data_IF_412926552578
#
_entry.id   IF_412926552578
#
_cell.length_a   1.000
_cell.length_b   1.000
_cell.length_c   1.000
_cell.angle_alpha   90.00
_cell.angle_beta   90.00
_cell.angle_gamma   90.00
#
_symmetry.space_group_name_H-M   'P 1'
#
loop_
_entity.id
_entity.type
_entity.pdbx_description
1 polymer ?
#
# COMPACT_ATOMS: atom_id res chain seq x y z
N UNK A 1 -72.76 -9.72 11.15
CA UNK A 1 -71.55 -10.00 11.43
C UNK A 1 -69.99 -10.07 10.22
N UNK A 2 -69.46 -8.93 9.95
CA UNK A 2 -68.33 -8.88 10.26
C UNK A 2 -66.93 -9.46 10.11
N UNK A 3 -66.00 -8.33 9.02
CA UNK A 3 -64.47 -8.74 8.86
C UNK A 3 -63.84 -10.15 8.35
N UNK A 4 -63.26 -10.28 7.25
CA UNK A 4 -61.66 -9.67 6.86
C UNK A 4 -61.01 -10.02 5.81
N UNK A 5 -60.26 -9.56 5.09
CA UNK A 5 -59.42 -8.88 5.13
C UNK A 5 -58.16 -9.09 3.80
N UNK A 6 -56.95 -7.76 3.45
CA UNK A 6 -55.96 -8.33 2.53
C UNK A 6 -56.26 -8.08 1.08
N UNK A 7 -55.63 -7.21 0.39
CA UNK A 7 -54.68 -6.55 -0.17
C UNK A 7 -53.44 -7.30 -0.42
N UNK A 8 -52.94 -7.12 -2.13
CA UNK A 8 -52.12 -6.18 -2.75
C UNK A 8 -51.04 -6.08 -2.57
N UNK A 9 -50.04 -6.22 -3.34
CA UNK A 9 -50.13 -6.08 -5.40
C UNK A 9 -49.54 -6.78 -6.06
N UNK A 10 -49.62 -6.44 -7.12
CA UNK A 10 -47.92 -6.85 -8.29
C UNK A 10 -47.34 -5.65 -8.65
N UNK A 11 -46.62 -5.60 -8.95
CA UNK A 11 -45.39 -4.66 -9.87
C UNK A 11 -45.57 -3.11 -9.50
N UNK A 12 -44.33 -2.76 -9.31
CA UNK A 12 -44.27 -1.14 -9.11
C UNK A 12 -42.74 -0.81 -9.16
N UNK A 13 -41.93 -0.33 -10.57
CA UNK A 13 -40.74 0.53 -10.98
C UNK A 13 -40.97 2.01 -10.50
N UNK A 14 -40.12 2.35 -9.40
CA UNK A 14 -39.72 3.64 -9.51
C UNK A 14 -38.63 4.69 -8.86
N UNK A 15 -37.08 4.68 -9.29
CA UNK A 15 -37.34 6.47 -8.75
C UNK A 15 -36.60 6.79 -7.24
N UNK A 16 -35.36 7.25 -7.17
CA UNK A 16 -35.10 8.13 -5.96
C UNK A 16 -35.32 9.70 -6.14
N UNK A 17 -35.83 9.40 -5.19
CA UNK A 17 -36.34 11.02 -4.81
C UNK A 17 -35.24 12.12 -3.80
N UNK A 18 -34.95 13.43 -4.42
CA UNK A 18 -34.31 14.06 -3.82
C UNK A 18 -34.90 15.33 -4.51
N UNK A 19 -35.82 16.01 -3.81
CA UNK A 19 -37.06 17.03 -3.97
C UNK A 19 -36.14 18.77 -3.26
N UNK A 20 -36.24 19.52 -4.69
CA UNK A 20 -36.99 21.05 -4.33
C UNK A 20 -37.26 21.44 -5.39
N UNK A 21 -38.82 21.72 -5.43
CA UNK A 21 -39.24 22.60 -6.46
C UNK A 21 -39.87 23.80 -5.48
N UNK A 22 -39.89 25.06 -5.97
CA UNK A 22 -40.82 25.79 -5.98
C UNK A 22 -41.00 26.56 -7.43
N UNK A 23 -41.79 26.62 -8.07
CA UNK A 23 -42.44 27.37 -9.59
C UNK A 23 -41.18 27.78 -10.83
N UNK A 24 -41.39 27.12 -12.16
CA UNK A 24 -42.53 27.59 -13.04
C UNK A 24 -42.27 29.18 -13.50
N UNK A 25 -42.21 29.49 -14.72
CA UNK A 25 -43.39 29.36 -15.55
C UNK A 25 -42.99 29.38 -17.16
N UNK A 26 -43.02 28.90 -17.82
CA UNK A 26 -43.31 28.70 -19.24
C UNK A 26 -42.50 30.07 -20.62
N UNK A 27 -42.19 29.36 -21.75
CA UNK A 27 -42.92 29.94 -23.36
C UNK A 27 -41.77 31.24 -24.00
N UNK A 28 -41.24 31.03 -25.37
CA UNK A 28 -41.35 30.66 -25.90
C UNK A 28 -40.85 31.28 -27.21
N UNK A 29 -40.30 30.39 -28.41
CA UNK A 29 -39.84 30.80 -29.66
C UNK A 29 -38.65 30.86 -30.42
N UNK A 30 -38.08 30.53 -31.29
CA UNK A 30 -36.74 30.76 -31.94
C UNK A 30 -37.63 31.68 -33.05
N UNK A 31 -36.67 32.15 -34.38
CA UNK A 31 -36.14 31.26 -34.96
C UNK A 31 -34.80 32.59 -35.84
N UNK A 32 -34.09 31.62 -36.66
CA UNK A 32 -33.29 32.91 -37.49
C UNK A 32 -31.53 33.01 -37.36
N UNK A 33 -30.60 32.22 -38.19
CA UNK A 33 -29.57 32.66 -38.92
C UNK A 33 -28.60 33.44 -39.27
N UNK A 34 -27.53 32.81 -39.17
CA UNK A 34 -26.46 32.73 -40.76
C UNK A 34 -25.44 32.42 -40.55
N UNK A 35 -24.92 32.08 -41.88
CA UNK A 35 -24.10 31.12 -41.90
C UNK A 35 -22.50 31.93 -42.47
N UNK A 36 -21.50 31.06 -42.44
CA UNK A 36 -20.31 31.48 -43.49
C UNK A 36 -19.17 30.57 -42.98
N UNK A 37 -18.73 29.73 -43.99
CA UNK A 37 -18.21 28.75 -44.40
C UNK A 37 -16.17 29.48 -44.53
N UNK A 38 -15.48 28.82 -43.82
CA UNK A 38 -14.02 28.58 -44.18
C UNK A 38 -13.13 27.68 -43.97
N UNK A 39 -12.53 27.31 -45.38
CA UNK A 39 -11.41 26.46 -45.43
C UNK A 39 -11.02 24.93 -44.58
N UNK A 40 -10.92 24.03 -45.55
CA UNK A 40 -10.41 22.64 -45.09
C UNK A 40 -8.61 22.71 -45.37
N UNK A 41 -8.00 21.98 -44.76
CA UNK A 41 -6.47 21.66 -44.46
C UNK A 41 -6.56 20.68 -44.01
N UNK A 42 -5.73 19.43 -44.54
CA UNK A 42 -5.59 17.97 -44.37
C UNK A 42 -3.84 18.25 -43.91
N UNK A 43 -3.36 17.91 -43.34
CA UNK A 43 -2.00 17.23 -43.58
C UNK A 43 -1.66 15.65 -42.55
N UNK A 44 -1.14 14.90 -43.85
CA UNK A 44 -0.73 14.01 -43.45
C UNK A 44 -0.52 12.71 -42.07
N UNK A 45 -0.78 11.19 -42.84
CA UNK A 45 -0.71 9.60 -42.04
C UNK A 45 0.49 9.95 -41.17
N UNK A 46 0.60 9.20 -39.38
CA UNK A 46 1.41 8.91 -39.11
C UNK A 46 2.32 7.85 -39.85
N UNK A 47 3.36 7.43 -39.82
CA UNK A 47 4.82 6.56 -40.52
C UNK A 47 4.24 5.13 -40.17
N UNK A 48 4.15 4.15 -41.18
CA UNK A 48 4.77 2.63 -40.12
C UNK A 48 5.62 2.42 -39.46
N UNK A 49 5.49 2.03 -38.08
CA UNK A 49 7.01 1.42 -37.31
C UNK A 49 7.06 0.03 -37.17
N UNK A 50 8.03 -0.36 -38.31
CA UNK A 50 8.69 -2.04 -38.42
C UNK A 50 8.67 -2.63 -37.03
N UNK A 51 8.83 -3.89 -36.45
CA UNK A 51 8.60 -4.22 -35.17
C UNK A 51 10.42 -4.19 -34.96
N UNK A 52 10.57 -3.75 -33.99
CA UNK A 52 11.94 -3.54 -33.10
C UNK A 52 12.35 -5.11 -32.48
N UNK A 53 13.04 -5.76 -32.59
CA UNK A 53 13.20 -7.15 -31.84
C UNK A 53 13.57 -7.26 -30.90
N UNK A 54 13.27 -8.61 -29.94
CA UNK A 54 13.00 -9.14 -28.66
C UNK A 54 14.35 -9.42 -28.14
N UNK A 55 14.53 -9.76 -26.93
CA UNK A 55 14.84 -10.06 -25.96
C UNK A 55 16.11 -9.11 -25.36
N UNK A 56 16.64 -8.37 -24.32
CA UNK A 56 17.32 -8.54 -23.17
C UNK A 56 16.65 -9.03 -22.30
N UNK A 57 17.08 -10.39 -21.50
CA UNK A 57 16.49 -11.04 -20.23
C UNK A 57 16.99 -10.51 -18.98
N UNK A 58 16.28 -9.27 -18.38
CA UNK A 58 16.75 -9.07 -16.81
C UNK A 58 15.36 -9.24 -15.79
N UNK A 59 15.20 -9.87 -14.85
CA UNK A 59 13.81 -10.46 -13.94
C UNK A 59 13.94 -9.25 -13.44
N UNK A 60 12.74 -8.52 -13.80
CA UNK A 60 11.93 -8.03 -12.79
C UNK A 60 11.67 -8.39 -11.67
N UNK A 61 12.01 -8.26 -10.37
CA UNK A 61 11.81 -9.24 -9.03
C UNK A 61 10.77 -8.15 -8.31
N UNK A 62 10.11 -7.55 -9.01
CA UNK A 62 8.63 -6.88 -8.32
C UNK A 62 7.34 -7.41 -9.80
N UNK A 63 6.54 -8.05 -9.30
CA UNK A 63 5.65 -7.72 -10.15
C UNK A 63 5.00 -6.81 -10.47
N UNK A 64 4.53 -6.96 -11.57
CA UNK A 64 4.78 -5.50 -13.10
C UNK A 64 3.18 -4.55 -12.76
N UNK A 65 2.25 -5.33 -11.58
CA UNK A 65 0.87 -5.16 -11.12
C UNK A 65 0.63 -4.99 -9.40
N UNK A 66 0.98 -3.87 -8.90
CA UNK A 66 0.64 -3.16 -7.69
C UNK A 66 -0.70 -2.62 -7.88
N UNK A 67 -1.62 -3.55 -7.01
CA UNK A 67 -2.67 -3.16 -7.39
C UNK A 67 -3.72 -1.82 -6.88
N UNK A 68 -3.68 -1.57 -5.82
CA UNK A 68 -3.53 -0.16 -5.15
C UNK A 68 -3.68 1.46 -6.59
N UNK A 69 -3.31 0.47 -7.85
CA UNK A 69 -3.39 2.07 -9.12
C UNK A 69 -4.86 2.68 -8.86
N UNK A 70 -5.96 2.09 -8.57
CA UNK A 70 -6.89 3.09 -8.59
C UNK A 70 -6.92 4.51 -7.46
N UNK A 71 -5.60 4.05 -6.82
CA UNK A 71 -5.27 5.63 -6.35
C UNK A 71 -4.24 6.67 -6.29
N UNK A 72 -3.67 6.30 -7.74
CA UNK A 72 -2.83 6.93 -8.38
C UNK A 72 -2.71 8.42 -8.95
N UNK A 73 -2.12 9.43 -8.47
CA UNK A 73 -2.56 10.53 -9.23
C UNK A 73 -1.35 10.60 -10.51
N UNK A 74 -2.25 11.60 -11.68
CA UNK A 74 -1.64 10.98 -12.74
C UNK A 74 -0.20 11.65 -13.08
N UNK A 75 0.29 12.29 -12.64
CA UNK A 75 2.23 13.25 -12.70
C UNK A 75 2.89 11.97 -12.41
N UNK A 76 4.06 11.65 -13.34
CA UNK A 76 5.17 11.44 -12.75
C UNK A 76 6.29 12.05 -12.45
N UNK A 77 6.20 12.31 -10.56
CA UNK A 77 6.89 13.34 -9.89
C UNK A 77 8.14 12.99 -9.53
N UNK A 78 9.32 13.54 -9.26
CA UNK A 78 10.68 13.49 -9.15
C UNK A 78 10.98 12.65 -7.55
N UNK A 79 9.58 13.31 -6.76
CA UNK A 79 10.15 13.04 -5.64
C UNK A 79 8.75 12.75 -5.19
N UNK A 80 9.19 11.65 -3.89
CA UNK A 80 8.24 10.91 -2.95
C UNK A 80 8.37 10.63 -1.49
N UNK A 81 7.57 11.32 -0.55
CA UNK A 81 7.76 11.00 0.86
C UNK A 81 7.07 9.86 1.33
N UNK A 82 7.87 8.97 1.79
CA UNK A 82 7.01 7.86 2.44
C UNK A 82 6.25 7.80 4.55
N UNK A 83 5.28 7.44 4.87
CA UNK A 83 4.91 7.68 5.86
C UNK A 83 4.51 6.59 6.78
N UNK A 84 5.57 5.74 7.41
CA UNK A 84 5.22 4.61 8.37
C UNK A 84 4.31 5.75 9.52
N UNK A 85 3.40 5.18 10.13
CA UNK A 85 2.63 5.75 10.80
C UNK A 85 2.87 4.72 12.45
N UNK A 86 2.97 4.51 13.55
CA UNK A 86 2.97 3.67 14.65
C UNK A 86 2.37 4.26 15.86
N UNK A 87 2.26 3.39 16.63
CA UNK A 87 1.53 3.78 18.18
C UNK A 87 1.61 5.23 18.39
N UNK A 88 2.75 5.88 18.66
CA UNK A 88 3.53 6.67 19.40
C UNK A 88 4.00 7.89 18.57
N UNK A 89 4.00 7.58 17.12
CA UNK A 89 5.21 7.86 16.39
C UNK A 89 5.07 7.88 14.74
N UNK A 90 5.35 8.84 14.37
CA UNK A 90 5.40 8.87 12.56
C UNK A 90 6.90 9.19 11.88
N UNK A 91 7.27 8.40 11.34
CA UNK A 91 8.48 8.09 10.26
C UNK A 91 8.39 8.23 9.03
N UNK A 92 9.06 9.28 8.75
CA UNK A 92 9.56 10.47 7.10
C UNK A 92 10.40 9.13 6.56
N UNK A 93 10.52 9.00 5.02
CA UNK A 93 11.61 9.01 4.42
C UNK A 93 11.32 9.73 2.80
N UNK A 94 12.32 10.71 2.28
CA UNK A 94 12.20 11.22 1.13
C UNK A 94 12.98 10.41 0.34
N UNK A 95 12.24 10.22 -0.59
CA UNK A 95 13.26 9.20 -2.07
C UNK A 95 12.91 10.58 -2.85
N UNK A 96 14.19 10.87 -3.68
CA UNK A 96 13.92 10.89 -5.55
C UNK A 96 14.29 10.34 -6.16
N UNK A 97 13.31 10.32 -7.53
CA UNK A 97 13.73 9.15 -8.77
C UNK A 97 15.01 10.02 -9.52
N UNK A 98 16.40 9.10 -9.39
CA UNK A 98 17.59 9.27 -10.62
C UNK A 98 17.01 9.01 -11.59
N UNK A 99 17.90 9.00 -12.59
CA UNK A 99 17.71 8.24 -13.74
C UNK A 99 17.92 6.99 -13.60
N UNK A 100 18.95 6.20 -13.06
CA UNK A 100 19.55 5.26 -12.85
C UNK A 100 19.06 4.31 -11.25
N UNK A 101 18.82 5.07 -10.01
CA UNK A 101 18.29 4.53 -8.76
C UNK A 101 17.77 5.68 -7.92
N UNK A 102 17.14 5.23 -6.85
CA UNK A 102 16.57 6.21 -6.08
C UNK A 102 17.16 6.95 -4.98
N UNK A 103 17.05 7.87 -4.98
CA UNK A 103 18.39 8.93 -4.00
C UNK A 103 17.27 9.43 -2.76
N UNK A 104 18.08 8.74 -1.54
CA UNK A 104 17.38 9.19 -0.37
C UNK A 104 17.82 10.54 0.03
N UNK A 105 16.58 11.40 0.45
CA UNK A 105 17.19 12.54 0.75
C UNK A 105 17.06 13.29 1.90
N UNK A 106 15.87 12.49 3.04
CA UNK A 106 15.70 12.48 4.51
C UNK A 106 15.27 11.48 4.72
N UNK A 107 15.33 11.27 6.03
CA UNK A 107 14.94 10.76 6.98
C UNK A 107 14.55 11.69 8.19
N UNK A 108 13.31 11.33 9.38
CA UNK A 108 13.03 12.09 9.86
C UNK A 108 11.50 11.39 10.76
N UNK A 109 11.55 11.47 12.38
CA UNK A 109 10.84 10.65 12.73
C UNK A 109 10.62 11.31 13.89
N UNK A 110 8.98 11.77 14.27
CA UNK A 110 8.13 12.54 15.25
C UNK A 110 8.10 11.86 16.18
N UNK A 111 8.01 11.49 17.70
CA UNK A 111 7.63 11.10 18.54
C UNK A 111 6.70 11.72 19.24
N UNK A 112 5.24 11.31 19.55
CA UNK A 112 4.31 11.61 20.29
C UNK A 112 4.59 11.43 22.06
N UNK A 113 4.15 12.39 22.46
CA UNK A 113 4.31 12.03 24.64
C UNK A 113 3.06 11.43 24.66
N UNK A 114 1.80 10.71 23.17
CA UNK A 114 0.78 9.62 23.60
C UNK A 114 0.49 9.06 22.10
N UNK A 115 0.00 7.81 22.65
CA UNK A 115 -0.43 7.57 21.34
C UNK A 115 -1.23 7.72 20.66
N UNK A 116 -1.01 7.88 19.65
CA UNK A 116 -2.00 8.61 17.78
C UNK A 116 -3.01 7.58 17.08
N UNK A 117 -2.24 6.27 17.57
CA UNK A 117 -3.07 5.47 16.34
C UNK A 117 -3.21 3.70 17.56
N UNK A 118 -4.53 3.08 16.86
CA UNK A 118 -4.27 2.10 17.99
C UNK A 118 -4.35 0.96 16.78
N UNK A 119 -3.80 -0.33 16.65
CA UNK A 119 -4.66 -1.09 15.62
C UNK A 119 -4.33 -0.80 14.16
N UNK A 120 -3.30 0.44 13.92
CA UNK A 120 -3.37 1.43 13.03
C UNK A 120 -4.55 2.10 12.78
N UNK A 121 -5.88 2.19 13.59
CA UNK A 121 -6.74 3.38 13.42
C UNK A 121 -6.21 4.50 13.76
N UNK A 122 -6.32 5.62 13.61
CA UNK A 122 -6.01 6.89 13.83
C UNK A 122 -7.23 7.97 14.54
N UNK A 123 -6.69 7.60 16.27
CA UNK A 123 -7.30 8.05 17.58
C UNK A 123 -7.14 9.51 17.55
N UNK A 124 -5.84 10.32 17.37
CA UNK A 124 -5.97 11.77 17.10
C UNK A 124 -5.33 12.29 16.21
N UNK A 125 -6.71 12.45 15.62
CA UNK A 125 -6.29 12.94 13.88
C UNK A 125 -5.36 14.15 14.06
N UNK A 126 -5.84 15.31 14.60
CA UNK A 126 -5.05 16.23 14.56
C UNK A 126 -4.18 16.77 15.23
N UNK A 127 -2.78 15.83 16.49
CA UNK A 127 -1.86 15.59 16.61
C UNK A 127 -1.16 15.19 15.71
N UNK A 128 -1.49 13.97 15.27
CA UNK A 128 -0.70 13.20 13.66
C UNK A 128 -1.14 13.98 12.56
N UNK A 129 -1.56 14.59 12.17
CA UNK A 129 -1.59 15.74 10.86
C UNK A 129 -0.60 17.05 11.52
N UNK A 130 -0.15 17.90 12.31
CA UNK A 130 0.58 18.43 13.31
C UNK A 130 1.89 17.85 13.15
N UNK A 131 1.83 16.91 13.70
CA UNK A 131 3.76 16.33 13.52
C UNK A 131 3.99 15.62 11.97
N UNK A 132 3.35 15.27 10.88
CA UNK A 132 3.57 15.33 10.01
C UNK A 132 3.52 16.10 8.92
N UNK A 133 2.75 17.52 9.47
CA UNK A 133 3.03 19.03 8.77
C UNK A 133 4.61 19.33 9.49
N UNK A 134 5.03 19.02 10.62
CA UNK A 134 6.17 19.90 11.35
C UNK A 134 7.40 18.99 10.54
N UNK A 135 7.51 17.21 9.99
CA UNK A 135 8.19 16.92 9.29
C UNK A 135 8.30 17.08 8.28
N UNK A 136 7.14 17.37 7.33
CA UNK A 136 7.25 17.86 5.83
C UNK A 136 7.90 19.57 6.15
N UNK A 137 7.49 20.42 6.84
CA UNK A 137 8.32 22.00 6.65
C UNK A 137 9.10 22.14 7.27
N UNK A 138 9.72 21.59 8.59
CA UNK A 138 10.78 21.69 9.28
C UNK A 138 12.21 21.22 8.37
N UNK A 139 12.19 20.92 6.90
CA UNK A 139 12.94 20.13 6.68
C UNK A 139 12.80 20.94 4.71
N UNK A 140 12.54 21.46 4.58
CA UNK A 140 11.96 22.06 3.02
C UNK A 140 11.63 20.95 1.95
N UNK A 141 10.97 19.94 2.58
CA UNK A 141 10.88 18.57 1.46
C UNK A 141 9.84 19.09 0.97
N UNK A 142 10.30 19.27 -0.68
CA UNK A 142 9.28 19.35 -1.66
C UNK A 142 9.21 17.97 -2.16
N UNK A 143 7.82 17.43 -1.58
CA UNK A 143 7.88 15.82 -1.58
C UNK A 143 6.51 16.26 -3.14
N UNK A 144 6.87 15.59 -4.28
CA UNK A 144 5.55 15.28 -4.61
C UNK A 144 4.40 14.86 -4.91
N UNK A 145 4.58 13.45 -4.12
CA UNK A 145 3.80 13.13 -3.60
C UNK A 145 4.14 11.87 -2.24
N UNK A 146 3.30 11.81 -1.64
CA UNK A 146 3.17 10.86 -0.54
C UNK A 146 2.54 9.20 -0.76
N UNK A 147 3.21 8.93 0.14
CA UNK A 147 2.83 7.31 0.44
C UNK A 147 2.42 6.98 1.86
N UNK A 148 1.31 6.61 2.18
CA UNK A 148 0.78 5.93 3.53
C UNK A 148 1.10 4.62 3.77
N UNK A 149 1.30 4.01 4.85
CA UNK A 149 1.25 2.86 4.95
C UNK A 149 -0.24 2.66 5.63
N UNK A 150 -0.81 1.55 5.23
CA UNK A 150 -2.40 0.88 5.71
C UNK A 150 -1.61 -0.28 7.04
N UNK A 151 -1.93 -0.38 8.24
CA UNK A 151 -2.04 -1.39 8.97
C UNK A 151 -3.16 -2.39 8.32
N UNK A 152 -2.21 -3.86 8.54
CA UNK A 152 -3.52 -4.96 8.61
C UNK A 152 -3.20 -5.94 9.02
N UNK A 153 -4.41 -5.81 10.27
CA UNK A 153 -4.34 -6.29 11.26
C UNK A 153 -5.13 -8.07 10.62
N UNK A 154 -5.78 -7.63 9.66
CA UNK A 154 -6.38 -9.29 8.80
C UNK A 154 -5.22 -9.71 7.71
N UNK A 155 -4.93 -11.07 8.33
CA UNK A 155 -3.73 -11.99 6.93
C UNK A 155 -5.27 -11.89 5.75
N UNK A 156 -4.46 -11.98 4.85
CA UNK A 156 -4.76 -11.73 3.49
C UNK A 156 -5.48 -13.01 2.36
N UNK A 157 -6.69 -13.08 2.35
CA UNK A 157 -7.32 -14.42 2.00
C UNK A 157 -7.07 -14.80 0.37
N UNK A 158 -6.45 -16.14 0.23
CA UNK A 158 -5.60 -16.50 -1.09
C UNK A 158 -6.70 -17.05 -1.86
N UNK A 159 -7.17 -15.96 -2.93
CA UNK A 159 -8.31 -16.90 -4.02
C UNK A 159 -7.53 -17.04 -5.56
N UNK A 160 -7.93 -18.11 -6.21
CA UNK A 160 -7.87 -18.58 -7.65
C UNK A 160 -8.70 -17.71 -8.90
N UNK A 161 -8.61 -16.94 -9.38
CA UNK A 161 -9.51 -16.19 -10.26
C UNK A 161 -9.00 -16.32 -11.70
N UNK A 162 -9.85 -16.23 -12.49
CA UNK A 162 -9.82 -16.20 -13.93
C UNK A 162 -8.50 -15.21 -14.85
N UNK A 163 -7.46 -15.57 -14.95
CA UNK A 163 -6.48 -15.20 -15.56
C UNK A 163 -6.66 -13.70 -16.57
N UNK A 164 -7.60 -13.85 -17.48
CA UNK A 164 -8.54 -13.10 -17.98
C UNK A 164 -9.14 -11.86 -17.85
N UNK A 165 -9.25 -12.27 -16.44
CA UNK A 165 -10.57 -11.22 -15.93
C UNK A 165 -9.77 -9.76 -16.21
N UNK A 166 -10.04 -8.28 -15.77
CA UNK A 166 -9.39 -6.88 -15.97
C UNK A 166 -9.64 -6.63 -14.37
N UNK A 167 -8.91 -5.83 -14.35
CA UNK A 167 -9.20 -5.18 -13.07
C UNK A 167 -10.33 -4.95 -12.69
N UNK A 168 -11.13 -4.26 -12.85
CA UNK A 168 -12.47 -4.21 -12.42
C UNK A 168 -13.05 -5.92 -12.05
N UNK A 169 -13.30 -6.45 -13.28
CA UNK A 169 -13.91 -7.52 -13.13
C UNK A 169 -13.14 -8.30 -11.67
N UNK A 170 -12.13 -8.57 -11.66
CA UNK A 170 -11.65 -9.41 -10.44
C UNK A 170 -11.51 -8.42 -9.65
N UNK A 171 -11.49 -7.19 -9.34
CA UNK A 171 -12.12 -6.52 -8.01
C UNK A 171 -13.37 -7.02 -7.68
N UNK A 172 -14.37 -6.76 -8.03
CA UNK A 172 -15.65 -7.35 -8.34
C UNK A 172 -15.75 -9.05 -7.87
N UNK A 173 -15.02 -9.96 -8.39
CA UNK A 173 -15.13 -11.30 -7.60
C UNK A 173 -14.27 -11.35 -6.31
N UNK A 174 -13.62 -10.37 -6.16
CA UNK A 174 -12.73 -10.48 -5.02
C UNK A 174 -13.65 -10.16 -3.49
N UNK A 175 -14.66 -8.99 -4.44
CA UNK A 175 -15.87 -8.04 -3.23
C UNK A 175 -16.75 -9.68 -3.09
N UNK A 176 -16.89 -10.36 -4.08
CA UNK A 176 -18.08 -11.29 -4.12
C UNK A 176 -17.64 -12.54 -3.21
N UNK A 177 -16.24 -12.76 -3.33
CA UNK A 177 -15.62 -14.16 -2.20
C UNK A 177 -15.45 -13.75 -0.78
N UNK A 178 -15.35 -11.76 -0.38
CA UNK A 178 -15.09 -12.26 0.66
C UNK A 178 -16.05 -11.27 1.23
N UNK A 179 -17.15 -11.22 0.87
CA UNK A 179 -18.62 -11.19 1.38
C UNK A 179 -19.31 -12.32 1.68
N UNK A 180 -18.67 -13.82 1.10
CA UNK A 180 -19.09 -15.40 1.81
C UNK A 180 -17.97 -15.07 2.96
N UNK A 181 -17.29 -14.63 3.41
CA UNK A 181 -16.95 -14.39 4.66
C UNK A 181 -16.82 -13.47 5.67
N UNK A 182 -18.19 -12.69 5.19
CA UNK A 182 -19.20 -11.81 6.37
C UNK A 182 -18.29 -10.62 6.03
N UNK A 183 -17.58 -10.40 4.99
CA UNK A 183 -17.12 -8.57 5.08
C UNK A 183 -18.18 -8.11 4.24
N UNK A 184 -18.37 -7.12 5.19
CA UNK A 184 -19.73 -5.89 4.30
C UNK A 184 -18.64 -5.00 3.87
N UNK A 185 -19.10 -4.04 3.03
CA UNK A 185 -18.63 -3.32 1.83
C UNK A 185 -18.70 -1.86 2.78
N UNK A 186 -20.01 -1.51 3.52
CA UNK A 186 -20.21 -0.64 4.31
C UNK A 186 -19.01 -0.30 5.73
N UNK A 187 -18.78 -1.43 6.08
CA UNK A 187 -17.29 -1.84 6.66
C UNK A 187 -15.56 -1.96 6.21
N UNK A 188 -15.66 -2.23 5.19
CA UNK A 188 -14.40 -2.85 4.82
C UNK A 188 -14.64 -2.25 3.34
N UNK A 189 -13.42 -1.54 3.12
CA UNK A 189 -12.32 -1.31 1.64
C UNK A 189 -11.80 -2.66 1.22
N UNK A 190 -11.96 -2.84 -0.09
CA UNK A 190 -11.83 -4.37 -0.79
C UNK A 190 -10.44 -4.14 -1.84
N UNK A 191 -9.39 -4.88 -1.90
CA UNK A 191 -8.25 -4.51 -3.09
C UNK A 191 -8.12 -6.06 -2.89
N UNK A 192 -6.85 -6.36 -4.03
CA UNK A 192 -6.40 -7.50 -4.13
C UNK A 192 -4.84 -7.55 -4.41
N UNK A 193 -3.51 -8.33 -3.96
CA UNK A 193 -2.32 -8.30 -4.33
C UNK A 193 -2.44 -9.70 -5.80
N UNK A 194 -1.94 -9.23 -6.79
CA UNK A 194 -1.45 -10.16 -7.40
C UNK A 194 -0.19 -11.41 -7.30
N UNK A 195 -0.69 -12.38 -7.07
CA UNK A 195 1.15 -13.39 -6.63
C UNK A 195 1.65 -14.23 -7.67
N UNK A 196 0.77 -14.37 -8.86
CA UNK A 196 1.24 -14.91 -9.90
C UNK A 196 0.17 -15.60 -10.41
N UNK A 197 0.96 -16.82 -11.37
CA UNK A 197 -0.43 -17.75 -11.96
C UNK A 197 -0.25 -18.46 -11.08
N UNK A 198 -1.56 -19.25 -10.81
CA UNK A 198 -2.28 -20.32 -9.71
C UNK A 198 -1.27 -21.54 -10.08
N UNK A 199 -1.19 -22.23 -8.63
CA UNK A 199 0.31 -23.13 -8.45
C UNK A 199 -0.52 -24.48 -9.28
N UNK A 200 -1.77 -24.73 -9.36
CA UNK A 200 -2.43 -25.79 -9.85
C UNK A 200 -3.53 -25.50 -11.20
N UNK A 201 -3.28 -24.29 -11.42
CA UNK A 201 -3.97 -24.11 -12.76
C UNK A 201 -3.04 -23.33 -13.30
N UNK A 202 -2.35 -22.91 -14.50
CA UNK A 202 -2.11 -21.97 -15.31
C UNK A 202 -2.64 -21.22 -15.73
N UNK A 203 -3.91 -21.26 -15.97
CA UNK A 203 -4.68 -20.04 -16.97
C UNK A 203 -5.66 -19.54 -15.72
N UNK A 204 -5.33 -19.82 -14.81
CA UNK A 204 -5.88 -18.64 -13.52
C UNK A 204 -4.48 -18.13 -12.82
N UNK A 205 -5.23 -16.70 -12.41
CA UNK A 205 -4.16 -15.95 -11.49
C UNK A 205 -4.39 -16.08 -9.72
N UNK A 206 -3.27 -16.45 -9.29
CA UNK A 206 -3.39 -16.61 -7.39
C UNK A 206 -3.42 -15.21 -7.40
N UNK A 207 -4.40 -14.77 -6.46
CA UNK A 207 -4.92 -13.29 -5.77
C UNK A 207 -4.58 -13.65 -4.02
N UNK A 208 -4.11 -12.09 -3.39
CA UNK A 208 -4.61 -12.65 -1.80
C UNK A 208 -5.59 -11.56 -1.67
N UNK A 209 -6.69 -11.57 -1.71
CA UNK A 209 -7.96 -10.44 -1.40
C UNK A 209 -7.52 -9.93 0.11
N UNK A 210 -8.02 -8.66 0.19
CA UNK A 210 -7.62 -7.73 1.30
C UNK A 210 -9.04 -7.21 1.84
N UNK A 211 -9.42 -7.68 3.31
CA UNK A 211 -10.49 -6.16 3.24
C UNK A 211 -9.85 -5.63 4.34
N UNK A 212 -9.85 -4.55 4.65
CA UNK A 212 -9.20 -3.05 5.25
C UNK A 212 -10.01 -2.65 5.46
N UNK A 213 -10.32 -2.25 7.07
CA UNK A 213 -11.61 -1.45 7.77
C UNK A 213 -11.60 0.03 6.87
N UNK A 214 -13.23 0.32 6.48
CA UNK A 214 -13.17 1.77 5.59
C UNK A 214 -12.46 3.01 6.05
N UNK A 215 -12.70 3.22 7.55
CA UNK A 215 -12.48 4.41 8.25
C UNK A 215 -11.37 4.46 8.28
N UNK A 216 -9.92 3.20 8.42
CA UNK A 216 -9.04 3.05 8.80
C UNK A 216 -8.08 4.14 7.18
N UNK A 217 -8.64 3.60 5.68
CA UNK A 217 -8.56 4.06 4.82
C UNK A 217 -8.83 5.65 4.78
N UNK A 218 -10.04 6.24 5.09
CA UNK A 218 -10.57 7.25 5.20
C UNK A 218 -9.67 8.62 5.87
N UNK A 219 -9.51 7.82 7.17
CA UNK A 219 -8.24 8.47 7.75
C UNK A 219 -7.39 9.35 7.21
N UNK A 220 -6.26 8.09 5.95
CA UNK A 220 -5.15 8.27 5.81
C UNK A 220 -5.75 9.42 4.25
N UNK A 221 -6.54 9.45 3.57
CA UNK A 221 -7.25 9.99 2.54
C UNK A 221 -7.44 11.27 3.28
N UNK A 222 -7.66 11.87 3.98
CA UNK A 222 -8.04 13.20 4.64
C UNK A 222 -6.80 13.49 5.11
N UNK A 223 -6.17 12.33 6.22
CA UNK A 223 -4.56 12.82 6.15
C UNK A 223 -3.93 13.79 5.10
N UNK A 224 -3.78 13.07 3.76
CA UNK A 224 -2.88 13.02 2.78
C UNK A 224 -3.85 14.60 2.26
N UNK A 225 -5.06 14.96 2.06
CA UNK A 225 -5.52 16.30 2.17
C UNK A 225 -4.70 17.20 3.32
N UNK A 226 -5.04 16.78 4.58
CA UNK A 226 -4.82 17.98 5.40
C UNK A 226 -3.44 18.57 5.86
N UNK A 227 -2.45 17.64 4.73
CA UNK A 227 -0.92 17.68 4.47
C UNK A 227 -0.82 18.08 2.97
N UNK A 228 -1.92 18.64 2.18
CA UNK A 228 -2.09 19.14 0.76
C UNK A 228 -1.06 18.54 -0.09
N UNK A 229 -1.14 17.35 0.37
CA UNK A 229 0.08 16.27 -0.62
C UNK A 229 -0.41 15.56 -1.40
N UNK A 230 -0.25 15.30 -2.73
CA UNK A 230 -1.13 13.99 -3.60
C UNK A 230 -0.58 12.72 -2.94
N UNK A 231 -1.58 12.57 -2.67
CA UNK A 231 -1.37 10.63 -2.37
C UNK A 231 -1.22 10.00 -4.19
N UNK A 232 0.06 8.62 -3.59
CA UNK A 232 0.55 8.11 -4.78
C UNK A 232 0.29 6.50 -4.40
N UNK A 233 0.16 6.23 -3.48
CA UNK A 233 0.49 5.08 -2.88
C UNK A 233 -0.75 4.96 -1.86
N UNK A 234 -1.07 3.36 -1.15
CA UNK A 234 -1.61 3.57 0.21
C UNK A 234 -1.20 1.78 0.30
N UNK A 235 -0.30 1.53 0.28
CA UNK A 235 -0.25 -0.44 0.35
C UNK A 235 -0.27 -0.65 1.70
N UNK A 236 -0.36 -2.28 2.19
CA UNK A 236 -0.07 -2.52 3.54
C UNK A 236 1.07 -2.83 3.71
N UNK A 237 1.51 -1.98 4.70
CA UNK A 237 2.81 -2.19 5.67
C UNK A 237 4.05 -3.19 5.28
N UNK A 238 3.38 -4.07 5.53
CA UNK A 238 4.45 -5.56 5.22
C UNK A 238 4.42 -5.71 3.89
N UNK A 239 3.75 -5.90 3.24
CA UNK A 239 3.57 -6.10 1.90
C UNK A 239 4.81 -5.00 1.18
N UNK A 240 4.70 -3.97 1.59
CA UNK A 240 5.47 -2.74 0.97
C UNK A 240 7.12 -3.45 1.51
N UNK A 241 7.24 -3.35 2.69
CA UNK A 241 8.20 -2.89 3.63
C UNK A 241 9.28 -4.38 3.03
N UNK A 242 8.27 -5.94 3.30
CA UNK A 242 9.08 -7.50 2.66
C UNK A 242 8.90 -7.29 1.32
N UNK A 243 8.40 -6.59 0.72
CA UNK A 243 8.68 -6.68 -1.17
C UNK A 243 9.89 -5.78 -1.22
N UNK A 244 10.27 -4.69 -0.58
CA UNK A 244 10.92 -3.75 -0.78
C UNK A 244 12.53 -4.47 -0.29
N UNK A 245 12.39 -5.37 0.94
CA UNK A 245 13.92 -5.75 1.59
C UNK A 245 14.65 -6.53 0.79
N UNK A 246 13.33 -7.79 0.61
CA UNK A 246 14.06 -9.03 -0.13
C UNK A 246 14.79 -9.08 -1.58
N UNK A 247 15.79 -9.46 -1.50
CA UNK A 247 16.89 -9.46 -2.52
C UNK A 247 16.67 -10.50 -3.40
N UNK A 248 16.09 -11.77 -3.04
CA UNK A 248 15.74 -13.02 -4.06
C UNK A 248 14.42 -13.66 -3.39
N UNK A 249 13.24 -14.43 -4.10
CA UNK A 249 12.12 -14.86 -3.66
C UNK A 249 12.47 -15.98 -2.66
N UNK A 250 13.39 -16.63 -2.62
CA UNK A 250 14.05 -17.63 -1.49
C UNK A 250 14.25 -16.74 0.17
N UNK A 251 14.80 -15.46 0.01
CA UNK A 251 15.05 -14.81 1.37
C UNK A 251 13.30 -14.48 1.85
N UNK A 252 13.96 -14.73 3.49
CA UNK A 252 12.79 -14.39 4.54
C UNK A 252 12.85 -12.94 4.85
N UNK A 253 12.12 -12.11 5.72
CA UNK A 253 11.87 -11.06 6.32
C UNK A 253 11.05 -11.37 7.38
N UNK A 254 11.82 -10.52 8.57
CA UNK A 254 10.96 -11.04 9.63
C UNK A 254 11.11 -9.33 10.25
N UNK A 255 10.09 -8.74 10.59
CA UNK A 255 9.83 -7.42 11.16
C UNK A 255 9.34 -7.55 12.60
N UNK A 256 9.99 -6.79 13.62
CA UNK A 256 10.47 -6.72 15.06
C UNK A 256 9.95 -5.67 15.91
N UNK A 257 9.10 -5.33 16.22
CA UNK A 257 8.66 -4.08 16.94
C UNK A 257 8.62 -3.91 18.11
N UNK A 258 8.34 -2.82 18.80
CA UNK A 258 8.39 -3.23 20.26
C UNK A 258 7.01 -3.36 20.57
N UNK A 259 5.68 -3.02 19.53
CA UNK A 259 4.72 -3.62 19.84
C UNK A 259 4.07 -5.09 18.98
N UNK A 260 5.16 -5.26 18.66
CA UNK A 260 4.58 -7.11 17.91
C UNK A 260 5.37 -7.15 16.74
N UNK A 261 5.13 -8.39 16.01
CA UNK A 261 6.17 -8.89 14.85
C UNK A 261 5.65 -9.47 13.88
N UNK A 262 6.36 -9.55 12.46
CA UNK A 262 5.83 -10.12 11.36
C UNK A 262 6.92 -11.15 10.37
N UNK A 263 6.49 -12.16 10.24
CA UNK A 263 7.36 -12.87 9.37
C UNK A 263 6.21 -12.81 7.81
N UNK A 264 7.90 -12.63 6.84
CA UNK A 264 7.29 -13.04 5.16
C UNK A 264 8.22 -13.91 4.94
N UNK A 265 7.49 -15.18 4.80
CA UNK A 265 8.59 -16.27 4.38
C UNK A 265 8.76 -16.24 2.95
N UNK A 266 7.67 -15.82 1.94
CA UNK A 266 7.43 -15.88 0.49
C UNK A 266 7.20 -13.78 -0.13
N UNK A 267 7.11 -13.91 -1.20
CA UNK A 267 6.59 -12.50 -1.82
C UNK A 267 5.01 -12.73 -1.56
N UNK A 268 4.33 -12.00 -1.10
CA UNK A 268 2.88 -11.43 -0.84
C UNK A 268 2.59 -12.40 0.70
N UNK A 269 3.43 -13.42 1.31
CA UNK A 269 2.93 -14.08 2.15
C UNK A 269 3.26 -13.34 3.63
N UNK A 270 3.09 -12.85 4.33
CA UNK A 270 2.93 -12.52 6.11
C UNK A 270 2.30 -13.52 6.81
N UNK A 271 2.47 -13.55 8.06
CA UNK A 271 2.74 -13.67 9.61
C UNK A 271 2.26 -12.96 10.57
N UNK A 272 1.14 -12.60 11.29
CA UNK A 272 1.71 -11.87 12.43
C UNK A 272 2.37 -12.92 13.52
N UNK A 273 3.15 -12.30 14.44
CA UNK A 273 3.66 -13.12 15.40
C UNK A 273 3.63 -12.78 16.94
N UNK A 274 2.98 -13.72 17.79
CA UNK A 274 2.19 -13.04 19.26
C UNK A 274 3.86 -13.11 19.80
N UNK A 275 4.52 -11.23 19.34
CA UNK A 275 5.84 -10.73 20.17
C UNK A 275 4.98 -10.00 21.45
N UNK A 276 5.38 -10.21 22.43
CA UNK A 276 4.95 -9.63 23.78
C UNK A 276 6.38 -8.01 23.91
N UNK A 277 5.99 -7.25 24.22
CA UNK A 277 7.30 -6.21 24.40
C UNK A 277 7.82 -7.01 25.07
N UNK A 278 7.93 -7.79 26.04
CA UNK A 278 8.64 -8.31 27.14
C UNK A 278 9.54 -9.18 26.63
N UNK A 279 8.71 -10.11 25.47
CA UNK A 279 9.47 -11.61 24.69
C UNK A 279 10.82 -11.49 24.49
N UNK A 280 11.81 -12.74 25.49
CA UNK A 280 13.01 -12.88 25.04
C UNK A 280 13.08 -13.15 23.48
N UNK A 281 14.55 -13.19 22.84
CA UNK A 281 14.63 -13.99 21.51
C UNK A 281 14.64 -15.02 21.49
N UNK A 282 14.35 -16.06 22.67
CA UNK A 282 13.85 -17.04 22.91
C UNK A 282 13.00 -17.52 22.92
N UNK A 283 11.67 -16.56 23.40
CA UNK A 283 10.41 -16.95 23.00
C UNK A 283 10.00 -16.87 21.79
N UNK A 284 10.22 -15.86 20.96
CA UNK A 284 10.42 -15.59 19.52
C UNK A 284 10.84 -16.74 18.57
N UNK A 285 11.92 -17.08 19.15
CA UNK A 285 12.46 -18.25 18.35
C UNK A 285 11.79 -19.85 18.40
N UNK A 286 11.15 -19.92 19.72
CA UNK A 286 10.14 -21.14 19.41
C UNK A 286 8.93 -20.59 18.94
N UNK A 287 8.05 -19.30 18.65
CA UNK A 287 6.98 -19.22 17.76
C UNK A 287 7.75 -19.80 15.99
N UNK A 288 8.82 -18.82 15.68
CA UNK A 288 9.40 -19.33 14.51
C UNK A 288 10.02 -20.05 14.35
N UNK A 289 10.36 -21.84 15.22
CA UNK A 289 10.60 -22.80 15.30
C UNK A 289 9.87 -23.94 13.68
N UNK A 290 8.16 -23.35 14.38
CA UNK A 290 7.27 -24.44 13.39
C UNK A 290 7.12 -23.81 12.11
N UNK A 291 7.20 -22.73 11.71
CA UNK A 291 7.40 -21.70 10.76
C UNK A 291 8.34 -22.07 9.78
N UNK A 292 9.38 -22.02 10.54
CA UNK A 292 10.93 -22.49 9.55
C UNK A 292 11.56 -23.66 9.52
N UNK A 293 10.07 -24.73 9.54
CA UNK A 293 10.83 -25.95 8.59
C UNK A 293 10.89 -26.10 7.54
N UNK A 294 10.95 -25.34 6.50
CA UNK A 294 11.82 -24.98 5.61
C UNK A 294 12.69 -23.83 5.77
N UNK A 295 14.01 -23.77 5.57
CA UNK A 295 14.62 -22.73 6.18
C UNK A 295 14.82 -21.64 4.87
N UNK A 296 14.60 -20.44 5.35
CA UNK A 296 14.60 -19.48 4.02
C UNK A 296 16.50 -19.09 3.95
N UNK A 297 16.59 -18.93 2.71
CA UNK A 297 18.06 -18.90 2.58
C UNK A 297 18.63 -17.87 3.15
N UNK A 298 18.22 -17.04 4.10
CA UNK A 298 18.53 -16.38 4.68
C UNK A 298 17.31 -15.61 5.05
N UNK A 299 17.42 -14.83 6.65
CA UNK A 299 16.67 -13.98 7.37
C UNK A 299 17.27 -12.58 7.44
N UNK A 300 16.03 -11.76 6.77
CA UNK A 300 16.43 -10.57 6.79
C UNK A 300 15.78 -9.54 8.09
N UNK A 301 16.46 -8.77 9.38
CA UNK A 301 15.50 -8.81 10.07
C UNK A 301 15.27 -7.22 10.16
N UNK A 302 14.05 -6.59 10.45
CA UNK A 302 13.55 -4.90 10.31
C UNK A 302 12.82 -4.38 11.35
N UNK A 303 12.47 -3.47 11.55
CA UNK A 303 11.37 -2.95 12.85
C UNK A 303 12.17 -1.96 14.04
N UNK A 304 11.83 -1.69 14.87
CA UNK A 304 12.20 -0.83 15.75
C UNK A 304 12.01 -1.52 17.35
N UNK A 305 12.84 -2.59 17.25
CA UNK A 305 13.16 -3.26 18.45
C UNK A 305 14.16 -3.02 19.08
N UNK A 306 14.84 -2.66 20.54
CA UNK A 306 16.29 -2.39 20.72
C UNK A 306 17.15 -3.71 20.82
N UNK A 307 16.48 -4.60 20.96
CA UNK A 307 17.28 -6.21 20.75
C UNK A 307 17.37 -7.31 19.19
N UNK A 308 17.11 -6.31 18.48
CA UNK A 308 17.31 -6.72 16.69
C UNK A 308 18.16 -7.36 16.50
N UNK A 309 19.72 -6.87 17.02
CA UNK A 309 20.70 -7.61 16.99
C UNK A 309 20.82 -8.69 18.04
N UNK A 310 20.71 -9.25 19.02
CA UNK A 310 20.41 -10.39 19.78
C UNK A 310 19.38 -11.24 18.85
N UNK A 311 18.34 -10.90 18.71
CA UNK A 311 17.15 -11.32 17.89
C UNK A 311 18.58 -12.28 16.69
N UNK A 312 18.55 -11.16 16.10
CA UNK A 312 19.62 -11.72 14.77
C UNK A 312 20.92 -13.02 15.22
N UNK A 313 21.24 -12.48 16.46
CA UNK A 313 22.51 -13.32 16.83
C UNK A 313 21.82 -15.08 17.36
N UNK A 314 20.61 -15.05 18.13
CA UNK A 314 20.15 -16.24 18.66
C UNK A 314 19.32 -16.64 17.51
N UNK A 315 18.67 -16.27 16.18
CA UNK A 315 18.15 -17.29 15.09
C UNK A 315 19.27 -17.86 14.16
N UNK A 316 20.28 -16.92 14.22
CA UNK A 316 21.39 -17.64 13.33
C UNK A 316 22.08 -18.70 14.33
N UNK A 317 22.72 -18.88 15.70
CA UNK A 317 22.31 -19.76 16.49
C UNK A 317 22.21 -20.92 16.93
N UNK A 318 20.46 -21.07 17.09
CA UNK A 318 19.88 -21.93 16.69
C UNK A 318 18.90 -22.25 16.22
N UNK A 319 18.76 -21.67 15.20
CA UNK A 319 17.98 -21.99 14.12
C UNK A 319 18.81 -22.48 12.74
N UNK A 320 19.77 -22.10 12.34
CA UNK A 320 21.18 -22.27 11.57
C UNK A 320 21.06 -21.96 10.38
N UNK A 321 20.26 -20.63 10.83
CA UNK A 321 19.74 -19.66 9.78
C UNK A 321 20.60 -18.67 9.11
N UNK A 322 21.14 -18.27 8.26
CA UNK A 322 21.70 -16.90 7.69
C UNK A 322 20.55 -16.15 8.29
N UNK A 323 21.20 -14.79 9.35
CA UNK A 323 20.07 -14.10 9.24
C UNK A 323 20.68 -12.67 9.82
N UNK A 324 20.69 -11.66 9.30
CA UNK A 324 21.02 -10.20 9.08
C UNK A 324 19.98 -9.37 9.36
N UNK A 325 20.65 -7.91 10.20
CA UNK A 325 20.02 -6.63 9.83
C UNK A 325 19.65 -6.16 8.87
N UNK A 326 18.63 -6.01 7.92
CA UNK A 326 18.24 -5.77 6.51
C UNK A 326 19.03 -4.22 6.43
N UNK A 327 19.99 -4.46 5.07
CA UNK A 327 20.66 -3.31 4.24
C UNK A 327 19.60 -2.77 3.30
N UNK A 328 20.28 -1.19 3.20
CA UNK A 328 19.62 -0.81 2.01
C UNK A 328 19.63 -1.36 0.99
N UNK A 329 18.46 -1.54 -0.34
CA UNK A 329 18.68 -2.26 -1.75
C UNK A 329 19.36 -1.47 -2.29
N UNK A 330 20.40 -2.30 -2.79
CA UNK A 330 21.58 -1.72 -3.99
C UNK A 330 20.63 -0.35 -4.97
N UNK A 331 19.35 -0.08 -5.20
CA UNK A 331 18.60 0.45 -6.16
C UNK A 331 18.12 1.77 -5.76
N UNK A 332 19.06 2.21 -3.73
CA UNK A 332 18.94 2.83 -2.99
C UNK A 332 20.22 3.66 -2.78
N UNK A 333 20.29 4.87 -3.11
CA UNK A 333 21.54 5.61 -3.20
C UNK A 333 21.47 7.18 -1.59
N UNK A 334 22.49 6.88 -1.12
CA UNK A 334 22.30 8.30 0.31
C UNK A 334 23.01 9.62 -0.79
N UNK A 335 22.00 10.61 -0.56
CA UNK A 335 22.37 12.11 -0.50
C UNK A 335 23.54 12.26 -0.07
N UNK A 336 24.67 13.23 -0.28
CA UNK A 336 25.72 13.29 0.38
C UNK A 336 25.64 14.07 1.09
N UNK A 337 24.46 14.62 1.72
CA UNK A 337 24.37 15.17 3.04
C UNK A 337 23.87 14.12 4.11
N UNK A 338 23.31 13.39 3.91
CA UNK A 338 22.88 12.26 4.72
C UNK A 338 23.56 11.12 4.79
N UNK A 339 24.76 10.45 3.61
CA UNK A 339 25.90 9.82 3.89
C UNK A 339 26.85 10.14 4.61
N UNK A 340 27.19 12.00 5.07
CA UNK A 340 27.93 12.22 6.43
C UNK A 340 27.20 12.22 7.32
N UNK A 341 25.57 11.74 7.82
CA UNK A 341 25.05 12.41 9.14
C UNK A 341 24.22 11.01 9.19
N UNK A 342 24.38 9.69 8.46
CA UNK A 342 23.62 8.39 8.87
C UNK A 342 24.41 7.59 10.03
N UNK A 343 25.42 7.75 10.34
CA UNK A 343 26.00 7.29 11.39
C UNK A 343 25.44 7.33 13.12
N UNK A 344 24.66 8.48 13.19
CA UNK A 344 23.53 8.21 14.31
C UNK A 344 21.83 7.68 13.90
N UNK A 345 21.81 7.10 12.45
CA UNK A 345 20.44 6.54 12.11
C UNK A 345 20.63 4.91 12.22
N UNK A 346 20.29 4.49 12.52
CA UNK A 346 19.87 2.86 12.96
C UNK A 346 18.63 2.78 11.76
N UNK A 347 18.98 2.33 10.36
CA UNK A 347 17.93 1.60 10.06
C UNK A 347 16.97 1.26 9.41
N UNK A 348 16.85 0.21 10.23
CA UNK A 348 15.52 -0.84 10.82
C UNK A 348 14.32 0.27 11.07
N UNK A 349 14.65 0.86 11.57
CA UNK A 349 13.14 1.84 12.34
C UNK A 349 12.48 2.59 10.70
N UNK A 350 12.95 2.58 9.92
CA UNK A 350 12.73 3.45 8.59
C UNK A 350 12.62 2.50 7.89
N UNK A 351 13.29 1.22 7.26
CA UNK A 351 12.65 0.67 6.19
C UNK A 351 11.16 1.20 5.73
N UNK A 352 10.11 0.84 6.35
CA UNK A 352 8.75 0.72 5.83
C UNK A 352 8.51 1.88 5.24
N UNK A 353 9.04 3.03 6.06
CA UNK A 353 8.99 4.71 5.40
C UNK A 353 10.12 4.87 4.06
N UNK A 354 10.87 3.79 3.62
CA UNK A 354 11.30 3.57 2.33
C UNK A 354 10.94 3.36 1.55
N UNK A 355 10.12 1.97 1.84
CA UNK A 355 9.21 1.31 1.00
C UNK A 355 8.34 2.01 0.45
N UNK A 356 7.92 2.74 1.36
CA UNK A 356 6.48 3.41 1.20
C UNK A 356 6.68 4.82 -0.47
N UNK A 357 8.12 5.65 0.12
CA UNK A 357 8.96 6.35 -0.44
C UNK A 357 9.11 5.65 -1.95
N UNK A 358 9.37 4.51 -2.21
CA UNK A 358 9.81 3.83 -3.33
C UNK A 358 8.55 3.36 -4.24
N UNK A 359 7.33 2.34 -3.58
CA UNK A 359 6.06 2.84 -4.36
C UNK A 359 5.35 3.52 -4.38
N UNK A 360 5.82 4.73 -4.01
CA UNK A 360 4.93 5.97 -4.53
C UNK A 360 6.02 6.48 -5.80
N UNK A 361 6.97 6.10 -6.31
CA UNK A 361 7.68 6.36 -7.50
C UNK A 361 7.43 5.55 -8.06
N UNK A 362 7.51 4.03 -8.30
CA UNK A 362 7.23 3.14 -8.75
C UNK A 362 6.07 3.64 -10.06
#
# INVERSE_FOLDING_TARGET
MTARGAAVPSDARFHLTANPQVSSIARTDAPAEQSSAHSQRIPDRPRRRDPIPARLSGVALFPASNPFRHWRGSEARASCAGLDIRADRVRLALLRRRRHHLELELLAEHVFDSAVCEGGQIGDFELLAQGCRELLRSRQVDAGGLAIAVSTETAPIPLVLPAASDDVQRLAQVRSALAAYGFSADEYAFDYIVAGAAPASPADVQVLALAIPALMVEDRLALAEALQTPLRAMPPENWCTAGFLRGSREDAVLRVDASGAWLSLQPCEYRPLRRMPSASPIDLLHELAPLLRRPPRRLLLTGDSDDLDAVAAAISKYAGITTAIAALPARIRLAGTLARNVLPLELPPFHCALALAAEGLA
#
